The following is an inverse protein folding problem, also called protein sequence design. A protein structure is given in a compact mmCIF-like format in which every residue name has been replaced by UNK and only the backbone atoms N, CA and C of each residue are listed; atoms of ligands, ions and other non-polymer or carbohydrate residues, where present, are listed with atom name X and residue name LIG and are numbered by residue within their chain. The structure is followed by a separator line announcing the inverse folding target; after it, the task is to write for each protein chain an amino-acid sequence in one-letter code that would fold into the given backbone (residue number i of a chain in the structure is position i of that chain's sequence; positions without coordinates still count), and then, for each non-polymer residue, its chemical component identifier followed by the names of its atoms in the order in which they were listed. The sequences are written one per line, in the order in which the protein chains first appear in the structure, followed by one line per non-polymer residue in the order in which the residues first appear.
data_IF_399115426728
#
_entry.id   IF_399115426728
#
_cell.length_a   1.000
_cell.length_b   1.000
_cell.length_c   1.000
_cell.angle_alpha   90.00
_cell.angle_beta   90.00
_cell.angle_gamma   90.00
#
_symmetry.space_group_name_H-M   'P 1'
#
loop_
_entity.id
_entity.type
_entity.pdbx_description
1 polymer ?
#
# COMPACT_ATOMS: atom_id res chain seq x y z
N UNK A 1 -18.58 25.90 2.27
CA UNK A 1 -18.41 24.57 1.34
C UNK A 1 -17.43 24.22 2.74
N UNK A 2 -18.14 23.20 3.17
CA UNK A 2 -17.21 22.70 4.17
C UNK A 2 -16.08 21.92 3.83
N UNK A 3 -14.73 22.02 3.52
CA UNK A 3 -13.52 21.25 3.44
C UNK A 3 -13.56 20.13 4.54
N UNK A 4 -14.63 19.31 4.51
CA UNK A 4 -14.23 18.03 5.29
C UNK A 4 -12.44 17.68 5.18
N UNK A 5 -11.59 17.80 6.04
CA UNK A 5 -10.19 18.13 6.50
C UNK A 5 -10.58 16.08 7.03
N UNK A 6 -10.89 15.59 5.66
CA UNK A 6 -10.68 13.98 5.94
C UNK A 6 -8.89 13.80 5.44
N UNK A 7 -8.50 13.72 7.14
CA UNK A 7 -6.97 13.19 6.50
C UNK A 7 -6.84 11.89 6.52
N UNK A 8 -7.90 11.33 5.78
CA UNK A 8 -8.12 10.12 5.13
C UNK A 8 -7.17 10.22 3.23
N UNK A 9 -5.76 9.73 3.46
CA UNK A 9 -5.37 9.48 2.36
C UNK A 9 -5.41 8.52 1.13
N UNK A 10 -7.00 7.60 1.47
CA UNK A 10 -7.24 6.40 0.42
C UNK A 10 -8.39 7.23 0.02
N UNK A 11 -8.69 7.03 -1.63
CA UNK A 11 -10.09 7.68 -1.62
C UNK A 11 -11.05 5.98 -2.03
N UNK A 12 -10.48 5.00 -2.49
CA UNK A 12 -10.70 3.65 -2.63
C UNK A 12 -10.16 2.72 -2.57
N UNK A 13 -10.53 1.62 -2.39
CA UNK A 13 -9.39 0.19 -2.23
C UNK A 13 -10.19 -0.77 -3.06
N UNK A 14 -9.47 -1.28 -4.22
CA UNK A 14 -10.52 -2.29 -4.95
C UNK A 14 -9.13 -3.42 -5.16
N UNK A 15 -9.69 -4.62 -5.44
CA UNK A 15 -8.43 -5.57 -5.21
C UNK A 15 -8.26 -5.85 -7.31
N UNK A 16 -6.86 -6.10 -8.00
CA UNK A 16 -6.66 -6.11 -9.07
C UNK A 16 -5.61 -7.51 -8.97
N UNK A 17 -5.35 -8.07 -10.07
CA UNK A 17 -4.73 -8.54 -10.89
C UNK A 17 -3.71 -8.17 -11.35
N UNK A 18 -1.94 -8.55 -10.93
CA UNK A 18 -1.17 -7.88 -11.46
C UNK A 18 -0.95 -9.01 -12.68
N UNK A 19 0.13 -8.28 -14.11
CA UNK A 19 0.36 -8.98 -14.87
C UNK A 19 0.90 -10.57 -15.01
N UNK A 20 1.34 -11.25 -13.84
CA UNK A 20 1.69 -12.43 -13.50
C UNK A 20 0.48 -13.18 -12.45
N UNK A 21 -0.99 -12.82 -12.53
CA UNK A 21 -1.68 -13.82 -12.00
C UNK A 21 -2.47 -13.22 -10.59
N UNK A 22 -1.24 -12.70 -9.97
CA UNK A 22 -1.17 -12.67 -8.65
C UNK A 22 -2.13 -11.36 -8.61
N UNK A 23 -2.67 -11.89 -6.88
CA UNK A 23 -3.80 -11.09 -6.74
C UNK A 23 -3.49 -9.66 -5.46
N UNK A 24 -3.56 -8.33 -6.03
CA UNK A 24 -3.04 -7.56 -5.02
C UNK A 24 -4.13 -6.35 -5.04
N UNK A 25 -3.88 -5.56 -3.45
CA UNK A 25 -5.44 -4.42 -3.43
C UNK A 25 -4.55 -3.42 -3.82
N UNK A 26 -5.29 -2.62 -4.38
CA UNK A 26 -5.08 -1.46 -4.99
C UNK A 26 -5.70 -0.01 -4.58
N UNK A 27 -4.92 0.61 -3.19
CA UNK A 27 -5.51 2.14 -2.76
C UNK A 27 -5.21 3.21 -3.85
N UNK A 28 -6.48 3.88 -4.47
CA UNK A 28 -6.20 4.94 -4.47
C UNK A 28 -6.02 6.06 -3.82
N UNK A 29 -4.98 6.86 -3.94
CA UNK A 29 -4.36 7.86 -3.08
C UNK A 29 -4.97 9.39 -3.25
N UNK A 30 -4.79 10.32 -2.40
CA UNK A 30 -5.84 11.62 -2.74
C UNK A 30 -5.07 12.58 -3.91
N UNK A 31 -3.47 11.79 -4.38
CA UNK A 31 -2.95 12.56 -4.90
C UNK A 31 -2.91 12.08 -6.23
N UNK A 32 -4.30 11.00 -6.72
CA UNK A 32 -4.15 10.70 -8.09
C UNK A 32 -3.11 9.73 -8.16
N UNK A 33 -2.53 8.62 -7.50
CA UNK A 33 -1.57 7.50 -7.55
C UNK A 33 -2.18 6.22 -6.87
N UNK A 34 -1.71 5.46 -7.27
CA UNK A 34 -2.24 3.98 -6.44
C UNK A 34 -1.50 3.23 -5.57
N UNK A 35 -1.75 3.14 -4.53
CA UNK A 35 -0.64 2.33 -4.25
C UNK A 35 -1.03 0.58 -3.81
N UNK A 36 -0.54 0.16 -4.81
CA UNK A 36 -0.75 -1.87 -4.48
C UNK A 36 0.12 -2.19 -3.78
N UNK A 37 -0.63 -3.06 -2.88
CA UNK A 37 -0.29 -3.95 -1.47
C UNK A 37 -0.10 -5.09 -2.13
N UNK A 38 0.87 -5.96 -2.54
CA UNK A 38 0.77 -7.28 -2.85
C UNK A 38 1.81 -8.43 -1.70
N UNK A 39 1.76 -9.64 -1.78
CA UNK A 39 2.53 -10.71 -1.06
C UNK A 39 3.71 -10.11 -0.97
N UNK A 40 4.36 -9.89 -2.22
CA UNK A 40 5.76 -9.89 -1.93
C UNK A 40 6.28 -8.68 -2.62
N UNK A 41 5.89 -7.51 -2.32
CA UNK A 41 5.60 -5.78 -3.15
C UNK A 41 5.24 -5.19 -2.15
N UNK A 42 5.52 -3.88 -2.19
CA UNK A 42 4.58 -2.47 -2.22
C UNK A 42 4.95 -1.97 -4.00
N UNK A 43 3.91 -1.29 -4.26
CA UNK A 43 4.48 -0.97 -5.36
C UNK A 43 3.56 0.80 -5.57
N UNK A 44 4.10 1.81 -6.11
CA UNK A 44 3.47 2.97 -6.34
C UNK A 44 3.12 3.46 -8.46
N UNK A 45 1.84 2.96 -8.55
CA UNK A 45 1.85 3.07 -9.96
C UNK A 45 0.60 4.67 -10.34
N UNK A 46 0.69 5.37 -11.16
CA UNK A 46 0.22 6.41 -11.69
C UNK A 46 -1.59 5.99 -11.62
N UNK A 47 -1.86 5.17 -12.20
CA UNK A 47 -2.80 4.78 -12.63
C UNK A 47 -3.77 3.50 -12.07
N UNK A 48 -5.02 3.16 -11.88
CA UNK A 48 -5.19 1.31 -11.74
C UNK A 48 -5.26 0.88 -12.64
N UNK A 49 -5.95 1.39 -14.02
CA UNK A 49 -6.10 0.71 -15.20
C UNK A 49 -4.76 0.29 -15.48
N UNK A 50 -3.25 0.85 -15.24
CA UNK A 50 -1.53 0.46 -15.80
C UNK A 50 -1.12 -0.53 -14.74
N UNK A 51 -1.61 -1.32 -13.81
CA UNK A 51 -1.35 -1.92 -12.86
C UNK A 51 -1.13 -3.29 -13.19
N UNK A 52 -1.97 -3.98 -14.10
CA UNK A 52 -2.06 -4.56 -15.29
C UNK A 52 -1.00 -4.83 -16.37
N UNK A 53 -0.57 -3.54 -16.96
CA UNK A 53 -0.30 -4.00 -17.84
C UNK A 53 1.26 -4.02 -17.90
N UNK A 54 1.04 -5.29 -19.14
CA UNK A 54 2.27 -5.96 -18.93
C UNK A 54 3.43 -5.28 -19.33
N UNK A 55 3.53 -4.00 -19.42
CA UNK A 55 4.81 -3.25 -20.63
C UNK A 55 4.97 -2.73 -19.34
N UNK A 56 4.65 -2.39 -18.23
CA UNK A 56 4.67 -1.91 -16.68
C UNK A 56 4.59 -0.04 -16.61
N UNK A 57 4.05 0.06 -18.04
CA UNK A 57 4.29 1.52 -18.11
C UNK A 57 3.25 2.85 -17.31
N UNK A 58 2.88 2.13 -15.89
CA UNK A 58 2.53 2.64 -15.08
C UNK A 58 2.80 2.89 -13.88
N UNK A 59 4.32 1.83 -13.67
CA UNK A 59 4.97 1.69 -12.54
C UNK A 59 5.97 2.92 -12.17
N UNK A 60 5.53 3.63 -11.53
CA UNK A 60 6.32 4.69 -10.42
C UNK A 60 7.93 4.38 -9.25
N UNK A 61 7.25 3.33 -9.20
CA UNK A 61 8.31 2.70 -7.90
C UNK A 61 8.37 1.62 -7.28
N UNK A 62 8.78 0.52 -7.50
CA UNK A 62 8.36 -0.60 -6.25
C UNK A 62 9.00 -0.99 -5.37
N UNK A 63 9.00 -2.01 -4.38
CA UNK A 63 10.34 -2.09 -2.85
C UNK A 63 9.76 -3.59 -3.06
N UNK A 64 10.81 -4.94 -3.28
CA UNK A 64 10.27 -5.79 -3.28
C UNK A 64 10.36 -6.40 -1.74
N UNK A 65 9.31 -7.12 -0.92
CA UNK A 65 9.20 -7.33 0.67
C UNK A 65 10.15 -8.72 0.86
N UNK A 66 10.30 -9.29 -0.38
CA UNK A 66 10.81 -11.15 -0.24
C UNK A 66 12.28 -10.47 0.71
N UNK A 67 13.06 -8.83 0.11
CA UNK A 67 14.73 -8.96 0.77
C UNK A 67 14.18 -8.49 2.50
N UNK A 68 13.60 -8.57 2.74
CA UNK A 68 12.95 -7.79 4.22
C UNK A 68 11.80 -8.47 4.82
N UNK A 69 10.96 -9.01 4.46
CA UNK A 69 10.56 -10.34 5.47
C UNK A 69 10.72 -11.51 4.91
N UNK A 70 11.15 -12.36 6.34
CA UNK A 70 10.92 -14.01 6.22
C UNK A 70 10.16 -14.93 5.12
N UNK A 71 8.62 -14.15 5.64
CA UNK A 71 7.61 -14.76 4.65
C UNK A 71 6.76 -13.72 4.02
N UNK A 72 6.10 -14.23 2.66
CA UNK A 72 5.02 -13.46 2.06
C UNK A 72 4.34 -12.70 2.89
N UNK A 73 3.65 -11.36 3.01
CA UNK A 73 2.27 -10.66 3.15
C UNK A 73 0.76 -11.66 3.09
N UNK A 74 0.64 -12.28 4.25
CA UNK A 74 -0.39 -13.06 4.42
C UNK A 74 -1.89 -12.31 3.67
N UNK A 75 -2.85 -12.90 2.92
CA UNK A 75 -4.30 -12.44 2.84
C UNK A 75 -5.11 -12.78 3.93
N UNK A 76 -6.62 -11.79 4.45
CA UNK A 76 -7.31 -12.54 4.73
C UNK A 76 -8.32 -13.88 4.27
N UNK A 77 -9.27 -14.08 4.81
CA UNK A 77 -9.89 -14.99 3.56
C UNK A 77 -10.77 -14.85 2.72
N UNK A 78 -10.81 -13.23 2.51
CA UNK A 78 -11.30 -12.56 0.97
C UNK A 78 -10.36 -12.53 -0.02
N UNK A 79 -8.91 -12.93 0.17
CA UNK A 79 -7.62 -12.90 -0.42
C UNK A 79 -7.52 -11.02 -0.70
N UNK A 80 -7.56 -10.31 0.12
CA UNK A 80 -7.15 -8.74 0.68
C UNK A 80 -5.89 -8.85 1.60
N UNK A 81 -5.26 -8.28 1.55
CA UNK A 81 -4.00 -7.55 1.90
C UNK A 81 -4.12 -6.76 3.07
N UNK A 82 -4.95 -5.21 2.67
CA UNK A 82 -5.69 -4.38 3.37
C UNK A 82 -6.66 -5.12 4.19
N UNK A 83 -6.77 -4.70 5.68
CA UNK A 83 -7.81 -5.01 6.20
C UNK A 83 -8.41 -3.95 6.78
N UNK A 84 -7.95 -2.95 7.25
CA UNK A 84 -8.58 -1.37 7.74
C UNK A 84 -7.38 -0.53 7.34
N UNK A 85 -8.50 0.62 7.06
CA UNK A 85 -7.44 2.37 6.99
C UNK A 85 -8.19 3.23 7.54
N UNK A 86 -7.71 4.43 8.31
CA UNK A 86 -8.05 5.37 8.78
C UNK A 86 -6.88 6.89 8.68
N UNK A 87 -7.25 7.74 8.48
CA UNK A 87 -6.46 8.98 8.14
C UNK A 87 -4.86 8.32 8.26
N UNK A 88 -4.64 7.89 7.25
CA UNK A 88 -3.24 7.75 6.62
C UNK A 88 -2.85 6.49 7.03
N UNK A 89 -3.44 5.86 8.67
CA UNK A 89 -2.97 4.41 8.78
C UNK A 89 -3.60 3.41 8.08
N UNK A 90 -2.84 2.15 7.84
CA UNK A 90 -3.22 0.83 7.14
C UNK A 90 -3.00 -0.25 7.78
N UNK A 91 -4.04 -1.24 8.05
CA UNK A 91 -3.67 -2.25 8.94
C UNK A 91 -3.99 -3.60 7.86
N UNK A 92 -2.91 -3.63 8.32
CA UNK A 92 -2.41 -5.34 6.69
C UNK A 92 -3.42 -6.62 7.74
N UNK A 93 -3.63 -7.15 6.63
CA UNK A 93 -3.66 -8.95 7.18
C UNK A 93 -2.62 -9.05 8.20
N UNK A 94 -2.35 -10.14 9.02
CA UNK A 94 -1.41 -10.64 9.35
C UNK A 94 -0.69 -9.71 10.66
N UNK A 95 -1.12 -8.54 10.79
CA UNK A 95 -1.01 -7.49 11.76
C UNK A 95 0.35 -6.17 11.77
N UNK A 96 0.67 -6.45 10.69
CA UNK A 96 2.15 -5.52 9.65
C UNK A 96 0.74 -3.86 9.87
N UNK A 97 1.29 -3.60 9.34
CA UNK A 97 1.01 -1.72 8.95
C UNK A 97 1.44 -0.54 8.19
N UNK A 98 0.96 0.19 7.71
CA UNK A 98 1.59 1.15 6.43
C UNK A 98 1.29 1.97 7.24
N UNK A 99 2.07 3.10 7.35
CA UNK A 99 1.86 4.93 7.33
C UNK A 99 2.04 5.54 6.37
N UNK A 100 0.69 6.15 5.75
CA UNK A 100 0.82 6.84 4.61
C UNK A 100 0.68 8.20 5.22
N UNK A 101 1.90 9.09 4.76
CA UNK A 101 1.99 10.21 4.44
C UNK A 101 1.42 11.14 3.14
N UNK A 102 1.73 12.68 2.93
CA UNK A 102 1.65 13.12 1.75
C UNK A 102 2.86 12.97 1.16
N UNK A 103 4.15 12.22 1.44
CA UNK A 103 5.78 12.02 0.86
C UNK A 103 6.25 10.74 0.84
N UNK A 104 5.42 9.92 1.59
CA UNK A 104 6.18 8.68 1.49
C UNK A 104 5.00 7.60 2.53
N UNK A 105 5.06 6.35 2.12
CA UNK A 105 4.58 4.70 3.18
C UNK A 105 5.66 4.36 3.62
N UNK A 106 5.32 3.91 4.63
CA UNK A 106 6.01 3.49 5.62
C UNK A 106 5.77 2.29 6.03
N UNK A 107 6.07 1.11 6.23
CA UNK A 107 5.37 -0.19 6.92
C UNK A 107 6.29 -0.69 8.37
N UNK A 108 5.77 -0.96 9.35
CA UNK A 108 6.33 -1.28 10.49
C UNK A 108 5.86 -2.69 10.76
N UNK A 109 5.98 -3.22 11.53
CA UNK A 109 5.78 -5.11 12.35
C UNK A 109 5.29 -4.82 12.79
N UNK A 110 4.45 -3.75 13.76
CA UNK A 110 3.20 -3.40 14.63
C UNK A 110 2.95 -2.12 14.58
N UNK A 111 1.22 -1.91 14.82
CA UNK A 111 0.89 -0.71 14.80
C UNK A 111 1.47 -0.33 16.33
N UNK A 112 2.08 -0.75 17.02
CA UNK A 112 2.98 -0.18 17.99
C UNK A 112 3.98 0.62 17.78
N UNK A 113 4.80 -0.19 17.28
CA UNK A 113 5.69 0.10 16.36
C UNK A 113 5.20 1.83 15.28
N UNK A 114 4.48 1.57 14.88
CA UNK A 114 4.42 3.03 13.90
C UNK A 114 3.79 3.64 14.60
N UNK A 115 2.76 4.10 16.01
CA UNK A 115 2.75 4.81 16.48
C UNK A 115 4.03 5.80 17.67
N UNK A 116 4.93 4.94 17.15
CA UNK A 116 5.99 5.41 17.89
C UNK A 116 7.54 6.05 16.76
N UNK A 117 7.16 5.24 15.45
CA UNK A 117 8.13 5.85 14.03
C UNK A 117 9.15 4.70 14.87
N UNK A 118 9.38 3.46 15.49
CA UNK A 118 10.12 2.85 15.36
C UNK A 118 9.89 1.69 14.62
N UNK A 119 11.54 1.47 14.37
CA UNK A 119 11.76 -0.40 13.87
C UNK A 119 10.47 -0.11 12.46
N UNK A 120 11.17 0.85 11.71
CA UNK A 120 10.57 0.54 10.38
C UNK A 120 11.30 -0.06 9.50
N UNK A 121 10.37 -1.39 8.69
CA UNK A 121 10.49 -2.34 7.94
C UNK A 121 11.18 -1.65 6.46
N UNK A 122 10.42 -0.78 6.09
CA UNK A 122 10.54 -0.23 4.61
C UNK A 122 9.89 1.29 4.67
N UNK A 123 10.41 1.83 3.68
CA UNK A 123 10.01 3.63 2.98
C UNK A 123 9.50 3.33 1.52
N UNK A 124 8.41 3.64 0.91
CA UNK A 124 8.34 3.74 -0.65
C UNK A 124 8.20 5.30 -0.72
N UNK A 125 8.76 5.98 -1.33
CA UNK A 125 8.15 7.82 -1.61
C UNK A 125 7.01 7.49 -2.64
N UNK A 126 6.33 8.29 -2.31
CA UNK A 126 5.41 8.98 -2.91
C UNK A 126 5.40 10.76 -3.92
N UNK A 127 6.79 10.66 -3.26
CA UNK A 127 7.47 12.39 -4.02
C UNK A 127 7.18 12.14 -5.31
N UNK A 128 7.08 12.72 -6.17
CA UNK A 128 7.25 13.12 -7.92
C UNK A 128 9.06 12.77 -7.85
#
# INVERSE_FOLDING_TARGET
MLIENTSDLIRNITQVTLSNGAQADAASLINDTVLVVAADALALYRTVEQVGDPLGNGLIRSVPLTDILDEPLPANEAGRFIAEHRAGYVGLAGGRVLLITLNDVQMFSSKEDALRNHNELVRLSLAP
#
